data_IF_479510641327
#
_entry.id   IF_479510641327
#
_cell.length_a   1.000
_cell.length_b   1.000
_cell.length_c   1.000
_cell.angle_alpha   90.00
_cell.angle_beta   90.00
_cell.angle_gamma   90.00
#
_symmetry.space_group_name_H-M   'P 1'
#
loop_
_entity.id
_entity.type
_entity.pdbx_description
1 polymer ?
#
# COMPACT_ATOMS: atom_id res chain seq x y z
N UNK A 1 -18.04 50.78 51.20
CA UNK A 1 -17.82 49.71 50.32
C UNK A 1 -15.86 49.51 50.50
N UNK A 2 -15.43 48.49 50.99
CA UNK A 2 -13.83 48.53 50.77
C UNK A 2 -13.36 47.70 49.32
N UNK A 3 -12.96 48.55 48.84
CA UNK A 3 -12.60 47.68 47.73
C UNK A 3 -10.88 47.49 47.59
N UNK A 4 -10.59 46.18 47.75
CA UNK A 4 -9.98 45.09 48.28
C UNK A 4 -8.63 45.26 47.37
N UNK A 5 -7.78 46.16 47.70
CA UNK A 5 -6.39 46.24 46.97
C UNK A 5 -5.58 45.15 46.40
N UNK A 6 -5.98 43.85 46.53
CA UNK A 6 -5.00 42.99 45.67
C UNK A 6 -5.89 42.51 44.27
N UNK A 7 -6.63 42.85 43.67
CA UNK A 7 -7.20 42.84 42.54
C UNK A 7 -6.27 42.71 41.24
N UNK A 8 -5.34 44.20 41.32
CA UNK A 8 -4.73 44.23 40.38
C UNK A 8 -3.17 43.46 40.35
N UNK A 9 -2.66 42.62 41.37
CA UNK A 9 -1.58 42.23 41.63
C UNK A 9 -1.74 40.57 40.95
N UNK A 10 -3.20 40.20 41.34
CA UNK A 10 -3.76 38.60 40.78
C UNK A 10 -3.89 38.08 39.45
N UNK A 11 -4.20 39.65 38.90
CA UNK A 11 -4.47 39.64 36.89
C UNK A 11 -3.62 39.47 36.44
N UNK A 12 -2.00 39.97 37.05
CA UNK A 12 -0.59 40.35 36.90
C UNK A 12 -0.16 39.06 36.42
N UNK A 13 -0.36 38.43 37.71
CA UNK A 13 0.70 36.96 37.66
C UNK A 13 -0.31 36.23 37.39
N UNK A 14 -1.57 35.98 36.44
CA UNK A 14 -2.78 35.47 36.10
C UNK A 14 -2.17 35.01 34.40
N UNK A 15 -1.67 36.42 34.23
CA UNK A 15 -1.42 37.00 32.94
C UNK A 15 -0.14 36.28 32.48
N UNK A 16 1.10 36.47 33.34
CA UNK A 16 1.76 36.07 32.94
C UNK A 16 2.11 34.31 33.28
N UNK A 17 1.57 33.80 34.06
CA UNK A 17 1.07 32.43 34.14
C UNK A 17 0.79 31.83 33.05
N UNK A 18 -0.13 32.28 32.03
CA UNK A 18 -0.99 31.92 31.07
C UNK A 18 0.19 32.31 29.63
N UNK A 19 1.01 33.17 29.81
CA UNK A 19 1.66 33.45 28.91
C UNK A 19 3.57 32.70 29.16
N UNK A 20 3.20 32.04 29.50
CA UNK A 20 4.09 31.18 30.22
C UNK A 20 3.97 29.64 29.94
N UNK A 21 2.67 29.24 29.66
CA UNK A 21 2.39 28.48 29.80
C UNK A 21 2.13 28.10 28.18
N UNK A 22 1.81 29.28 27.41
CA UNK A 22 1.53 29.50 26.31
C UNK A 22 2.76 29.49 25.45
N UNK A 23 3.72 29.97 26.02
CA UNK A 23 5.40 29.73 25.45
C UNK A 23 5.82 28.44 25.70
N UNK A 24 5.58 27.75 26.57
CA UNK A 24 5.90 26.79 26.94
C UNK A 24 5.24 25.66 26.12
N UNK A 25 4.07 25.57 25.90
CA UNK A 25 3.22 24.72 25.05
C UNK A 25 3.70 25.20 23.38
N UNK A 26 3.73 26.17 22.71
CA UNK A 26 4.46 26.73 21.56
C UNK A 26 5.89 25.81 21.35
N UNK A 27 6.52 25.80 22.26
CA UNK A 27 7.64 25.51 22.54
C UNK A 27 7.93 23.38 22.35
N UNK A 28 7.66 23.14 22.88
CA UNK A 28 6.85 21.79 22.85
C UNK A 28 6.31 21.38 21.80
N UNK A 29 5.21 22.02 21.22
CA UNK A 29 4.87 21.91 19.50
C UNK A 29 5.93 22.03 18.84
N UNK A 30 6.99 22.68 18.34
CA UNK A 30 8.07 23.37 17.90
C UNK A 30 8.76 22.12 17.67
N UNK A 31 9.47 22.07 19.19
CA UNK A 31 10.26 20.35 19.17
C UNK A 31 9.70 19.08 18.78
N UNK A 32 8.36 18.90 18.88
CA UNK A 32 7.47 17.96 18.17
C UNK A 32 7.75 18.13 16.88
N UNK A 33 7.26 19.10 16.23
CA UNK A 33 7.50 19.25 14.74
C UNK A 33 8.89 19.74 13.73
N UNK A 34 10.12 19.95 14.61
CA UNK A 34 11.28 19.72 14.94
C UNK A 34 11.43 18.17 14.38
N UNK A 35 11.19 17.36 15.34
CA UNK A 35 11.80 15.84 15.35
C UNK A 35 10.90 15.29 14.60
N UNK A 36 10.11 15.63 13.99
CA UNK A 36 9.40 15.50 13.11
C UNK A 36 9.79 15.52 11.68
N UNK A 37 10.05 17.12 11.36
CA UNK A 37 11.09 17.46 10.35
C UNK A 37 12.12 16.45 10.22
N UNK A 38 13.47 16.31 11.23
CA UNK A 38 14.52 15.72 11.26
C UNK A 38 14.21 14.39 10.90
N UNK A 39 13.00 13.80 11.30
CA UNK A 39 12.91 12.26 10.56
C UNK A 39 12.47 11.80 10.02
N UNK A 40 11.50 12.49 8.81
CA UNK A 40 11.34 13.44 7.63
C UNK A 40 12.58 13.13 6.70
N UNK A 41 13.21 14.06 7.25
CA UNK A 41 14.40 14.24 6.59
C UNK A 41 15.52 12.69 6.27
N UNK A 42 15.96 12.88 7.38
CA UNK A 42 16.67 10.78 7.61
C UNK A 42 15.82 10.17 6.69
N UNK A 43 14.56 10.18 6.53
CA UNK A 43 13.95 9.35 5.56
C UNK A 43 14.12 9.25 4.33
N UNK A 44 14.37 10.82 3.88
CA UNK A 44 14.35 10.98 2.72
C UNK A 44 15.67 10.71 1.90
N UNK A 45 16.70 11.34 2.98
CA UNK A 45 18.42 10.93 2.37
C UNK A 45 18.44 9.33 2.10
N UNK A 46 17.39 8.39 3.30
CA UNK A 46 17.71 7.49 2.76
C UNK A 46 16.57 6.88 1.42
N UNK A 47 15.66 7.05 1.57
CA UNK A 47 15.05 6.74 0.13
C UNK A 47 15.47 7.05 -0.81
N UNK A 48 16.78 7.99 -1.01
CA UNK A 48 17.28 8.40 -2.37
C UNK A 48 18.62 7.92 -2.46
N UNK A 49 19.12 7.63 -1.66
CA UNK A 49 20.20 6.38 -1.15
C UNK A 49 20.34 4.83 -1.36
N UNK A 50 18.86 4.55 -0.93
CA UNK A 50 18.38 2.98 -1.20
C UNK A 50 18.38 2.00 -3.06
N UNK A 51 17.83 3.20 -3.88
CA UNK A 51 17.30 2.64 -5.23
C UNK A 51 18.01 3.38 -6.41
N UNK A 52 18.60 4.94 -6.75
CA UNK A 52 19.27 5.17 -7.65
C UNK A 52 20.41 5.07 -8.18
N UNK A 53 20.93 4.14 -7.60
CA UNK A 53 22.27 3.02 -8.18
C UNK A 53 22.53 2.87 -10.08
N UNK A 54 23.28 3.28 -11.07
CA UNK A 54 23.47 2.60 -12.18
C UNK A 54 22.53 1.27 -12.31
N UNK A 55 22.59 0.28 -11.80
CA UNK A 55 22.29 -0.98 -11.79
C UNK A 55 20.68 -0.95 -11.34
N UNK A 56 20.12 -0.06 -10.94
CA UNK A 56 18.18 -0.03 -10.76
C UNK A 56 17.75 1.10 -12.24
N UNK A 57 18.18 1.25 -12.80
CA UNK A 57 18.10 2.09 -14.25
C UNK A 57 18.05 1.12 -15.18
N UNK A 58 19.08 -0.12 -15.32
CA UNK A 58 19.28 -0.96 -15.85
C UNK A 58 18.27 -2.02 -15.64
N UNK A 59 17.81 -2.14 -14.33
CA UNK A 59 16.86 -3.05 -14.20
C UNK A 59 15.64 -2.86 -14.24
N UNK A 60 14.81 -1.33 -14.33
CA UNK A 60 13.70 -0.37 -14.57
C UNK A 60 13.53 -0.78 -15.99
N UNK A 61 14.77 -0.73 -17.06
CA UNK A 61 14.57 -0.38 -18.47
C UNK A 61 14.73 -2.10 -19.23
N UNK A 62 15.44 -3.12 -18.65
CA UNK A 62 15.85 -4.00 -19.14
C UNK A 62 14.49 -5.66 -18.21
N UNK A 63 14.44 -5.00 -17.26
CA UNK A 63 13.20 -6.07 -16.23
C UNK A 63 11.98 -5.43 -16.68
N UNK A 64 11.75 -4.49 -16.10
CA UNK A 64 10.17 -4.03 -15.23
C UNK A 64 9.33 -3.63 -16.62
N UNK A 65 10.00 -2.70 -17.71
CA UNK A 65 9.30 -2.19 -18.72
C UNK A 65 9.47 -3.39 -19.75
N UNK A 66 9.81 -4.28 -20.31
CA UNK A 66 9.99 -5.35 -21.46
C UNK A 66 9.11 -6.45 -20.31
N UNK A 67 9.40 -6.86 -19.03
CA UNK A 67 8.47 -7.92 -18.94
C UNK A 67 6.84 -7.22 -18.85
N UNK A 68 6.03 -5.68 -18.55
CA UNK A 68 5.12 -4.99 -18.91
C UNK A 68 4.63 -5.30 -19.91
N UNK A 69 5.60 -4.71 -21.08
CA UNK A 69 5.40 -4.93 -22.01
C UNK A 69 4.55 -6.10 -22.58
N UNK A 70 5.09 -7.05 -22.38
CA UNK A 70 5.17 -8.59 -23.00
C UNK A 70 3.51 -9.05 -22.04
N UNK A 71 2.95 -8.51 -21.23
CA UNK A 71 2.06 -9.13 -20.43
C UNK A 71 0.60 -8.39 -20.73
N UNK A 72 1.09 -7.12 -20.97
CA UNK A 72 0.11 -6.20 -21.03
C UNK A 72 -1.03 -6.63 -22.07
N UNK A 73 -2.47 -6.98 -21.46
CA UNK A 73 -2.93 -7.24 -22.67
C UNK A 73 -3.98 -5.77 -23.21
N UNK A 74 -3.50 -5.00 -24.44
CA UNK A 74 -4.00 -4.48 -25.21
C UNK A 74 -5.80 -4.08 -25.30
N UNK A 75 -5.87 -5.48 -26.05
CA UNK A 75 -7.23 -6.04 -26.15
C UNK A 75 -8.48 -6.41 -25.23
N UNK A 76 -8.18 -6.36 -24.10
CA UNK A 76 -8.87 -6.44 -22.85
C UNK A 76 -9.82 -5.71 -22.96
N UNK A 77 -11.38 -6.02 -22.98
CA UNK A 77 -13.01 -5.38 -23.40
C UNK A 77 -13.61 -5.42 -22.13
N UNK A 78 -13.14 -5.99 -20.87
CA UNK A 78 -13.47 -6.26 -19.45
C UNK A 78 -13.78 -4.64 -18.89
N UNK A 79 -13.77 -4.38 -17.83
CA UNK A 79 -14.15 -2.89 -16.53
C UNK A 79 -12.82 -3.07 -16.54
N UNK A 80 -12.36 -1.79 -16.75
CA UNK A 80 -10.93 -1.02 -16.55
C UNK A 80 -11.21 -0.51 -15.30
N UNK A 81 -9.71 -0.47 -14.64
CA UNK A 81 -9.49 0.68 -13.41
C UNK A 81 -8.03 1.41 -13.63
N UNK A 82 -7.69 2.67 -13.73
CA UNK A 82 -6.43 3.64 -13.99
C UNK A 82 -6.78 4.23 -12.57
N UNK A 83 -4.95 3.24 -12.17
CA UNK A 83 -4.69 3.98 -10.75
C UNK A 83 -3.52 4.76 -11.43
N UNK A 84 -3.54 6.43 -10.82
CA UNK A 84 -2.68 7.66 -11.00
C UNK A 84 -2.04 7.80 -9.54
N UNK A 85 -0.35 7.36 -9.87
CA UNK A 85 0.33 7.27 -8.66
C UNK A 85 0.15 9.06 -8.56
N UNK A 86 0.12 9.44 -7.23
CA UNK A 86 0.77 11.18 -6.56
C UNK A 86 1.55 10.76 -5.20
N UNK A 87 2.35 11.62 -4.72
CA UNK A 87 3.22 12.00 -3.95
C UNK A 87 2.09 11.83 -2.65
N UNK A 88 2.73 11.11 -1.77
CA UNK A 88 2.15 10.84 -0.63
C UNK A 88 2.47 11.52 0.53
N UNK A 89 3.15 12.52 0.78
CA UNK A 89 3.84 13.40 1.19
C UNK A 89 3.27 13.20 2.54
N UNK A 90 2.14 13.35 3.47
CA UNK A 90 1.50 12.96 4.82
C UNK A 90 1.57 11.52 5.26
N UNK A 91 1.94 10.33 4.51
CA UNK A 91 2.23 9.33 4.70
C UNK A 91 3.41 8.44 5.20
N UNK A 92 3.55 7.56 5.96
CA UNK A 92 5.18 6.95 6.52
C UNK A 92 5.41 6.33 5.60
N UNK A 93 4.80 6.13 3.97
CA UNK A 93 5.60 5.72 2.56
C UNK A 93 6.29 6.68 2.18
N UNK A 94 7.56 6.42 2.33
CA UNK A 94 8.75 7.07 2.09
C UNK A 94 9.23 6.67 0.40
N UNK A 95 7.94 6.47 -0.29
CA UNK A 95 8.17 6.06 -1.59
C UNK A 95 8.12 7.35 -2.52
N UNK A 96 8.54 8.06 -3.42
CA UNK A 96 8.17 8.76 -4.70
C UNK A 96 7.22 8.40 -5.76
N UNK A 97 6.28 8.70 -6.24
CA UNK A 97 5.02 8.39 -6.66
C UNK A 97 5.67 7.33 -7.92
N UNK A 98 6.81 7.68 -8.70
CA UNK A 98 7.19 6.86 -9.61
C UNK A 98 8.08 5.54 -9.35
N UNK A 99 8.22 5.47 -7.85
CA UNK A 99 9.13 4.31 -7.02
C UNK A 99 7.76 3.93 -6.83
N UNK A 100 6.25 3.95 -6.12
CA UNK A 100 5.39 3.36 -6.21
C UNK A 100 4.66 2.80 -7.20
N UNK A 101 4.52 3.90 -8.47
CA UNK A 101 3.96 3.19 -9.76
C UNK A 101 5.40 1.66 -10.21
N UNK A 102 7.01 1.89 -9.86
CA UNK A 102 7.61 1.04 -10.71
C UNK A 102 7.66 -0.48 -10.01
N UNK A 103 7.31 -0.06 -8.20
CA UNK A 103 7.09 -1.21 -7.78
C UNK A 103 5.64 -2.15 -8.19
N UNK A 104 4.33 -1.25 -7.83
CA UNK A 104 3.07 -1.91 -8.53
C UNK A 104 3.18 -2.46 -9.93
N UNK A 105 4.16 -2.03 -11.43
CA UNK A 105 4.18 -2.36 -11.97
C UNK A 105 5.18 -3.79 -12.03
N UNK A 106 6.45 -3.75 -11.50
CA UNK A 106 7.06 -5.05 -11.63
C UNK A 106 6.05 -6.49 -11.15
N UNK A 107 5.15 -5.96 -9.70
CA UNK A 107 4.53 -6.93 -9.13
C UNK A 107 3.51 -7.10 -10.09
N UNK A 108 2.97 -6.54 -11.17
CA UNK A 108 1.85 -6.77 -11.67
C UNK A 108 2.67 -7.77 -13.10
N UNK A 109 3.47 -7.30 -14.05
CA UNK A 109 4.18 -7.75 -14.63
C UNK A 109 4.75 -9.42 -14.31
N UNK A 110 5.43 -9.36 -13.01
CA UNK A 110 5.61 -11.01 -12.53
C UNK A 110 4.57 -11.79 -12.57
N UNK A 111 3.34 -11.24 -11.88
CA UNK A 111 2.47 -11.70 -11.20
C UNK A 111 1.29 -12.53 -12.84
N UNK A 112 1.09 -11.11 -13.62
CA UNK A 112 0.59 -11.61 -15.07
C UNK A 112 1.27 -12.56 -15.96
N UNK A 113 2.83 -12.63 -15.97
CA UNK A 113 3.87 -13.34 -16.78
C UNK A 113 3.04 -15.26 -16.15
N UNK A 114 3.05 -15.13 -14.92
CA UNK A 114 2.81 -16.57 -13.82
C UNK A 114 1.82 -17.02 -14.14
N UNK A 115 0.79 -16.24 -14.13
CA UNK A 115 -0.87 -16.47 -14.47
C UNK A 115 -1.00 -16.70 -16.05
N UNK A 116 -0.44 -16.22 -16.98
CA UNK A 116 -0.07 -16.58 -18.77
C UNK A 116 -0.03 -17.87 -18.60
N UNK A 117 1.36 -18.13 -17.79
CA UNK A 117 2.01 -19.40 -17.78
C UNK A 117 1.68 -20.34 -17.59
N UNK A 118 0.33 -19.92 -16.66
CA UNK A 118 -0.37 -21.60 -16.06
C UNK A 118 -1.92 -21.58 -16.28
N UNK A 119 -2.35 -20.49 -17.56
CA UNK A 119 -3.52 -20.57 -18.19
C UNK A 119 -4.49 -19.77 -16.96
N UNK A 120 -4.02 -19.29 -16.22
CA UNK A 120 -5.25 -18.53 -15.12
C UNK A 120 -5.47 -17.02 -15.23
N UNK A 121 -6.48 -16.60 -15.70
CA UNK A 121 -7.02 -15.16 -15.64
C UNK A 121 -7.45 -14.89 -14.89
N UNK A 122 -7.90 -15.64 -13.75
CA UNK A 122 -8.30 -14.78 -12.83
C UNK A 122 -7.06 -14.86 -11.06
N UNK A 123 -7.88 -14.06 -9.97
CA UNK A 123 -7.12 -14.01 -8.53
C UNK A 123 -6.55 -13.06 -8.72
N UNK A 124 -5.94 -12.18 -9.69
CA UNK A 124 -5.46 -10.91 -9.63
C UNK A 124 -5.81 -9.81 -11.19
N UNK A 125 -5.46 -8.37 -10.93
CA UNK A 125 -5.64 -7.95 -12.04
C UNK A 125 -4.65 -7.83 -13.16
N UNK A 126 -5.68 -8.16 -14.54
CA UNK A 126 -4.76 -8.17 -15.68
C UNK A 126 -4.18 -6.68 -16.16
N UNK A 127 -3.08 -6.34 -16.14
CA UNK A 127 -1.81 -5.43 -16.93
C UNK A 127 -2.79 -5.22 -17.83
N UNK A 128 -3.31 -3.96 -18.83
CA UNK A 128 -3.97 -3.33 -19.69
C UNK A 128 -3.06 -2.42 -20.36
N UNK A 129 -2.74 -1.55 -19.61
CA UNK A 129 -1.63 -0.35 -19.96
C UNK A 129 -0.66 -0.14 -18.94
N UNK A 130 -0.01 0.93 -19.31
CA UNK A 130 0.93 1.97 -18.21
C UNK A 130 1.34 3.10 -18.74
N UNK A 131 1.57 4.34 -18.63
CA UNK A 131 2.07 5.62 -18.58
C UNK A 131 3.03 5.72 -17.60
N UNK A 132 4.79 5.36 -18.11
CA UNK A 132 5.61 6.02 -17.55
C UNK A 132 5.92 7.50 -16.77
N UNK A 133 5.37 7.83 -18.00
CA UNK A 133 5.55 9.72 -17.59
C UNK A 133 4.78 10.24 -16.79
N UNK A 134 3.40 9.70 -16.66
CA UNK A 134 2.29 10.26 -16.16
C UNK A 134 1.99 9.32 -14.55
N UNK A 135 2.89 8.25 -14.62
CA UNK A 135 3.04 7.40 -13.31
C UNK A 135 1.38 6.78 -13.27
N UNK A 136 1.13 6.13 -14.43
CA UNK A 136 -0.34 5.48 -14.50
C UNK A 136 -0.21 4.28 -14.56
N UNK A 137 -1.27 3.16 -14.21
CA UNK A 137 -0.98 1.79 -14.42
C UNK A 137 -2.88 1.38 -14.49
N UNK A 138 -3.10 0.76 -15.68
CA UNK A 138 -4.31 0.86 -16.18
C UNK A 138 -4.50 -0.88 -15.87
N UNK A 139 -5.43 -0.91 -15.12
CA UNK A 139 -5.75 -2.94 -14.96
C UNK A 139 -7.65 -3.12 -15.28
N UNK A 140 -7.64 -4.50 -15.20
CA UNK A 140 -9.02 -5.14 -15.23
C UNK A 140 -9.54 -4.85 -14.11
N UNK A 141 -10.99 -4.75 -13.39
CA UNK A 141 -11.68 -4.91 -12.79
C UNK A 141 -11.89 -5.67 -11.98
N UNK A 142 -11.58 -6.35 -10.64
CA UNK A 142 -11.60 -7.69 -10.45
C UNK A 142 -13.00 -7.92 -9.41
N UNK A 143 -13.98 -7.50 -8.68
CA UNK A 143 -15.18 -7.08 -8.37
C UNK A 143 -14.63 -6.49 -7.03
N UNK A 144 -15.20 -6.43 -5.95
CA UNK A 144 -15.75 -5.27 -5.07
C UNK A 144 -14.89 -5.44 -3.52
N UNK A 145 -14.14 -5.12 -2.61
CA UNK A 145 -13.46 -5.22 -1.66
C UNK A 145 -14.07 -5.60 -0.38
N UNK A 146 -13.61 -6.58 0.00
CA UNK A 146 -14.22 -7.35 0.84
C UNK A 146 -14.96 -6.11 2.70
N UNK A 147 -13.52 -4.87 2.77
CA UNK A 147 -14.62 -4.15 3.48
C UNK A 147 -15.70 -3.53 3.22
N UNK A 148 -15.82 -3.32 1.86
CA UNK A 148 -17.14 -2.63 0.59
C UNK A 148 -18.34 -3.67 0.57
N UNK A 149 -18.26 -4.78 1.15
CA UNK A 149 -19.21 -5.75 0.80
C UNK A 149 -20.58 -5.39 1.69
N UNK A 150 -22.15 -5.27 0.56
CA UNK A 150 -22.80 -4.88 2.01
C UNK A 150 -24.29 -6.57 1.49
N UNK A 151 -23.71 -6.91 0.34
CA UNK A 151 -24.43 -8.39 0.13
C UNK A 151 -23.53 -9.56 0.56
N UNK A 152 -24.77 -10.59 0.96
CA UNK A 152 -23.56 -11.93 1.25
C UNK A 152 -23.45 -12.40 -0.32
N UNK A 153 -22.19 -12.89 -0.11
CA UNK A 153 -21.49 -13.79 -1.04
C UNK A 153 -20.79 -15.00 -0.62
N UNK A 154 -21.52 -16.11 -1.72
CA UNK A 154 -20.40 -17.72 -1.80
C UNK A 154 -19.14 -17.35 -2.58
N UNK A 155 -18.90 -18.05 -1.25
CA UNK A 155 -17.12 -18.28 -2.37
C UNK A 155 -17.28 -19.66 -2.32
N UNK A 156 -16.77 -20.33 -3.52
CA UNK A 156 -16.82 -21.71 -3.94
C UNK A 156 -15.40 -22.37 -3.90
N UNK A 157 -15.47 -23.55 -3.36
CA UNK A 157 -13.67 -23.97 -2.96
C UNK A 157 -12.56 -23.24 -2.88
N UNK A 158 -12.93 -22.53 -1.85
CA UNK A 158 -12.19 -21.16 -1.14
C UNK A 158 -10.44 -22.03 -1.01
N UNK A 159 -10.33 -23.60 -0.41
CA UNK A 159 -8.87 -24.15 -0.53
C UNK A 159 -8.10 -24.06 -1.53
N UNK A 160 -8.80 -23.87 -2.78
CA UNK A 160 -7.76 -24.19 -4.39
C UNK A 160 -8.01 -22.85 -4.71
N UNK A 161 -8.88 -21.62 -4.57
CA UNK A 161 -8.44 -20.36 -4.84
C UNK A 161 -7.22 -19.90 -4.13
N UNK A 162 -7.60 -20.05 -2.92
CA UNK A 162 -6.31 -19.47 -1.82
C UNK A 162 -5.00 -19.81 -2.19
N UNK A 163 -5.13 -21.31 -2.33
CA UNK A 163 -3.92 -22.36 -2.82
C UNK A 163 -3.13 -21.84 -4.13
N UNK A 164 -4.17 -21.59 -5.52
CA UNK A 164 -3.89 -20.55 -6.97
C UNK A 164 -3.17 -19.67 -6.48
N UNK A 165 -4.22 -18.53 -5.77
CA UNK A 165 -3.42 -17.10 -5.31
C UNK A 165 -2.07 -17.12 -4.70
N UNK A 166 -1.58 -17.76 -4.12
CA UNK A 166 -0.19 -18.57 -2.88
C UNK A 166 0.99 -18.83 -3.90
N UNK A 167 0.56 -20.03 -4.62
CA UNK A 167 1.90 -20.39 -6.07
C UNK A 167 1.78 -19.24 -6.51
N UNK A 168 0.77 -18.21 -7.39
CA UNK A 168 1.42 -17.82 -8.19
C UNK A 168 2.39 -16.46 -7.53
N UNK A 169 1.69 -16.34 -6.24
CA UNK A 169 2.54 -14.94 -5.75
C UNK A 169 4.32 -15.49 -5.84
N UNK A 170 4.33 -16.66 -5.05
CA UNK A 170 5.37 -17.52 -4.78
C UNK A 170 6.51 -17.79 -6.15
N UNK A 171 6.07 -18.41 -7.19
CA UNK A 171 6.17 -18.32 -8.50
C UNK A 171 6.87 -16.98 -9.04
N UNK A 172 5.64 -15.77 -8.51
CA UNK A 172 6.58 -14.85 -9.21
C UNK A 172 7.18 -13.82 -8.62
N UNK A 173 7.63 -14.44 -7.07
CA UNK A 173 8.40 -14.02 -6.18
C UNK A 173 8.06 -12.52 -6.00
N UNK A 174 6.83 -12.60 -5.74
CA UNK A 174 6.52 -11.16 -5.34
C UNK A 174 5.71 -11.65 -3.84
N UNK A 175 5.88 -10.77 -2.60
CA UNK A 175 5.72 -10.67 -1.67
C UNK A 175 4.79 -9.79 -1.38
N UNK A 176 3.21 -9.95 -0.78
CA UNK A 176 2.61 -8.62 -0.59
C UNK A 176 2.47 -8.44 0.91
N UNK A 177 2.86 -7.02 1.48
CA UNK A 177 2.85 -6.46 2.75
C UNK A 177 1.95 -5.78 3.61
N UNK A 178 0.64 -5.80 2.61
CA UNK A 178 -0.49 -4.75 2.84
C UNK A 178 -1.77 -5.53 3.45
N UNK A 179 -1.54 -6.96 4.28
CA UNK A 179 -2.80 -7.60 4.51
C UNK A 179 -3.66 -6.98 5.56
N UNK A 180 -4.61 -5.80 5.49
CA UNK A 180 -5.23 -5.44 6.19
C UNK A 180 -6.26 -6.39 6.89
N UNK A 181 -6.18 -6.24 8.13
CA UNK A 181 -7.59 -7.21 8.71
C UNK A 181 -8.74 -7.09 8.22
N UNK A 182 -9.34 -6.27 7.67
CA UNK A 182 -10.54 -5.52 6.98
C UNK A 182 -11.00 -6.36 5.85
N UNK A 183 -9.50 -6.34 4.79
CA UNK A 183 -9.49 -7.29 3.74
C UNK A 183 -9.78 -5.89 2.90
N UNK A 184 -9.24 -4.92 2.58
CA UNK A 184 -9.68 -3.32 1.28
C UNK A 184 -8.91 -4.60 0.40
N UNK A 185 -8.08 -4.74 0.30
CA UNK A 185 -6.79 -5.23 -0.95
C UNK A 185 -7.38 -6.84 -1.20
N UNK A 186 -8.24 -7.28 -0.53
CA UNK A 186 -9.23 -8.69 -1.03
C UNK A 186 -10.44 -8.21 -1.69
N UNK A 187 -10.38 -8.93 -3.30
CA UNK A 187 -11.93 -8.23 -3.96
C UNK A 187 -12.81 -9.57 -4.24
N UNK A 188 -13.73 -9.30 -4.56
CA UNK A 188 -14.59 -10.67 -4.55
C UNK A 188 -15.56 -10.24 -5.98
N UNK A 189 -15.29 -11.04 -6.76
CA UNK A 189 -16.42 -10.94 -7.89
C UNK A 189 -17.99 -11.40 -7.81
N UNK A 190 -18.68 -11.28 -8.90
CA UNK A 190 -20.30 -11.65 -8.50
C UNK A 190 -20.25 -13.44 -8.66
N UNK A 191 -19.17 -13.77 -9.01
CA UNK A 191 -19.33 -15.29 -9.15
C UNK A 191 -18.15 -15.88 -7.65
N UNK A 192 -18.15 -15.24 -6.50
CA UNK A 192 -17.31 -15.43 -6.24
C UNK A 192 -15.95 -15.78 -6.08
N UNK A 193 -15.22 -15.05 -7.25
CA UNK A 193 -13.95 -15.24 -7.41
C UNK A 193 -12.73 -14.24 -6.80
N UNK A 194 -11.93 -14.85 -5.22
CA UNK A 194 -11.13 -13.93 -5.00
C UNK A 194 -10.27 -13.11 -5.99
N UNK A 195 -9.76 -12.26 -5.75
CA UNK A 195 -8.74 -11.45 -6.21
C UNK A 195 -7.56 -10.65 -5.39
N UNK A 196 -6.34 -10.82 -5.71
CA UNK A 196 -5.63 -9.99 -4.52
C UNK A 196 -4.87 -8.44 -5.28
N UNK A 197 -5.73 -7.15 -4.98
CA UNK A 197 -5.17 -6.17 -5.29
C UNK A 197 -3.95 -5.16 -4.79
N UNK A 198 -4.10 -4.31 -5.24
CA UNK A 198 -3.05 -3.03 -4.78
C UNK A 198 -1.56 -3.42 -3.82
N UNK A 199 -0.61 -3.55 -5.05
CA UNK A 199 0.67 -3.80 -4.39
C UNK A 199 1.52 -2.47 -4.30
N UNK A 200 1.12 -1.70 -3.90
CA UNK A 200 1.92 0.04 -3.30
C UNK A 200 2.87 -0.54 -1.91
N UNK A 201 2.70 -1.49 -1.49
CA UNK A 201 3.33 -2.45 -0.50
C UNK A 201 3.98 -3.46 -0.18
N UNK A 202 4.63 -4.38 -1.38
CA UNK A 202 4.92 -5.17 -1.60
C UNK A 202 6.55 -5.57 -2.01
N UNK A 203 7.69 -6.70 -1.78
CA UNK A 203 8.43 -7.23 -2.56
C UNK A 203 8.36 -7.84 -3.73
N UNK A 204 9.53 -7.39 -4.82
CA UNK A 204 9.42 -8.07 -6.31
C UNK A 204 10.60 -8.93 -6.35
N UNK A 205 10.88 -10.00 -6.81
CA UNK A 205 12.66 -10.43 -7.07
C UNK A 205 12.92 -10.71 -6.14
N UNK A 206 12.66 -10.46 -4.41
CA UNK A 206 13.45 -10.58 -3.28
C UNK A 206 14.01 -9.58 -3.34
N UNK A 207 13.95 -7.99 -3.90
CA UNK A 207 14.74 -7.39 -3.27
C UNK A 207 13.28 -6.11 -3.03
N UNK A 208 13.73 -5.83 -1.95
CA UNK A 208 12.77 -4.56 -1.31
C UNK A 208 13.09 -3.27 -1.78
N UNK A 209 11.81 -2.43 -2.42
CA UNK A 209 12.11 -1.06 -3.29
C UNK A 209 12.00 -0.32 -2.27
N UNK A 210 12.43 -0.24 -0.97
CA UNK A 210 13.25 0.44 -0.07
C UNK A 210 13.40 -0.14 1.40
N UNK A 211 13.75 0.66 2.09
CA UNK A 211 14.02 0.52 3.51
C UNK A 211 12.54 -0.11 4.85
N UNK A 212 11.29 0.68 4.04
CA UNK A 212 9.99 0.50 4.96
C UNK A 212 9.25 -0.91 4.66
N UNK A 213 9.69 -1.34 3.23
CA UNK A 213 9.49 -2.93 2.61
C UNK A 213 10.34 -3.43 3.93
N UNK A 214 11.71 -3.45 3.50
CA UNK A 214 12.42 -4.15 4.08
C UNK A 214 12.43 -4.31 5.51
N UNK A 215 11.72 -3.30 6.27
CA UNK A 215 11.27 -3.26 7.98
C UNK A 215 10.07 -4.19 8.23
N UNK A 216 9.51 -4.03 6.84
CA UNK A 216 8.08 -4.96 7.11
C UNK A 216 8.13 -6.08 6.88
N UNK A 217 8.99 -6.68 6.31
CA UNK A 217 9.30 -7.92 6.17
C UNK A 217 10.17 -8.89 7.12
N UNK A 218 11.01 -8.06 7.73
CA UNK A 218 12.26 -8.56 8.64
C UNK A 218 11.16 -8.33 9.73
N UNK A 219 9.99 -7.31 9.99
CA UNK A 219 8.98 -8.07 11.45
C UNK A 219 8.13 -9.13 11.09
N UNK A 220 8.03 -9.45 9.63
CA UNK A 220 6.88 -10.70 9.84
C UNK A 220 5.53 -10.10 9.53
N UNK A 221 5.04 -9.35 9.55
CA UNK A 221 3.95 -8.52 10.28
C UNK A 221 3.04 -8.26 8.56
N UNK A 222 1.87 -8.65 8.70
CA UNK A 222 0.34 -8.10 6.94
C UNK A 222 1.35 -8.57 5.96
N UNK A 223 2.19 -9.68 5.96
CA UNK A 223 2.05 -10.69 5.39
C UNK A 223 0.73 -11.66 4.70
N UNK A 224 0.86 -11.27 3.37
CA UNK A 224 -0.42 -12.51 2.93
C UNK A 224 0.27 -13.65 3.18
N UNK A 225 -0.36 -14.35 4.12
CA UNK A 225 -0.73 -15.86 4.14
C UNK A 225 -1.95 -16.40 4.24
N UNK A 226 -2.03 -17.83 3.88
CA UNK A 226 -3.55 -18.74 3.91
C UNK A 226 -4.09 -18.11 5.14
N UNK A 227 -3.36 -18.40 6.54
CA UNK A 227 -4.19 -18.11 7.80
C UNK A 227 -4.68 -16.65 7.62
N UNK A 228 -3.91 -15.94 6.93
CA UNK A 228 -4.22 -14.34 7.22
C UNK A 228 -5.77 -14.31 5.92
N UNK A 229 -5.60 -15.05 5.00
CA UNK A 229 -7.19 -14.87 3.87
C UNK A 229 -8.21 -15.39 4.78
N UNK A 230 -7.95 -16.66 5.09
CA UNK A 230 -9.21 -17.17 5.87
C UNK A 230 -9.16 -16.51 7.34
N UNK A 231 -8.59 -15.93 7.91
CA UNK A 231 -9.18 -15.00 9.12
C UNK A 231 -9.96 -13.87 8.87
N UNK A 232 -8.82 -13.12 7.54
CA UNK A 232 -9.77 -11.96 6.81
C UNK A 232 -11.35 -12.35 6.28
N UNK A 233 -11.36 -13.42 5.96
CA UNK A 233 -13.09 -13.96 5.44
C UNK A 233 -13.80 -14.47 6.44
N UNK A 234 -13.22 -15.08 7.64
CA UNK A 234 -14.05 -15.32 8.52
C UNK A 234 -14.38 -14.20 9.44
N UNK A 235 -13.82 -13.36 9.79
CA UNK A 235 -14.33 -11.94 10.21
C UNK A 235 -15.30 -11.02 9.27
N UNK A 236 -15.69 -11.21 7.79
CA UNK A 236 -16.44 -10.82 7.24
C UNK A 236 -17.79 -11.73 6.88
N UNK A 237 -19.30 -10.90 8.14
CA UNK A 237 -20.03 -11.74 8.27
C UNK A 237 -21.08 -11.71 6.76
N UNK A 238 -20.23 -11.21 5.26
CA UNK A 238 -20.86 -11.48 4.10
C UNK A 238 -20.07 -12.32 3.40
N UNK A 239 -19.54 -12.97 3.94
CA UNK A 239 -19.03 -14.39 2.70
C UNK A 239 -19.33 -15.41 3.58
N UNK A 240 -19.92 -16.42 2.88
CA UNK A 240 -20.48 -17.75 3.25
C UNK A 240 -19.27 -18.76 2.24
N UNK A 241 -18.62 -19.59 2.69
CA UNK A 241 -17.55 -20.32 2.12
C UNK A 241 -18.62 -21.62 2.15
N UNK A 242 -18.40 -22.11 0.63
CA UNK A 242 -18.69 -23.32 0.06
C UNK A 242 -17.72 -24.21 -0.56
#
# INVERSE_FOLDING_TARGET
MKNSPNTPLLLKTMRTATAQVRFKKSHTTLRKELRRAEKQLTNAEKAINYHFTRSHKEYINEEIFPRAAKVANSTFTGKTRTKKFTRRFRSFKVMSAYQLFLLELDCLGRINEQMLLQDEENHFPILVDYNPEKATITTSHNGISLDKLTTKMVVPNLERQITTILNILANARVIHLDMHKRGSNIVIDSHGILSIIDFDMAQAANRPFNYTVEAKLRRGKQLLTRKQIEKTLACNSHIIIQ
#
